data_IF_967654345916
#
_entry.id   IF_967654345916
#
_cell.length_a   1.000
_cell.length_b   1.000
_cell.length_c   1.000
_cell.angle_alpha   90.00
_cell.angle_beta   90.00
_cell.angle_gamma   90.00
#
_symmetry.space_group_name_H-M   'P 1'
#
loop_
_entity.id
_entity.type
_entity.pdbx_description
1 polymer ?
#
# COMPACT_ATOMS: atom_id res chain seq x y z
N UNK A 1 1.88 24.69 -42.49
CA UNK A 1 1.92 23.40 -41.81
C UNK A 1 3.65 22.82 -41.33
N UNK A 2 4.77 23.44 -41.30
CA UNK A 2 5.75 22.85 -40.83
C UNK A 2 6.97 23.54 -40.17
N UNK A 3 6.08 25.59 -39.35
CA UNK A 3 6.90 25.65 -38.66
C UNK A 3 6.04 25.82 -37.46
N UNK A 4 5.12 24.76 -37.00
CA UNK A 4 4.50 24.40 -35.27
C UNK A 4 5.29 23.50 -34.72
N UNK A 5 6.27 22.75 -35.70
CA UNK A 5 6.65 21.15 -34.72
C UNK A 5 8.22 21.84 -34.76
N UNK A 6 8.57 22.73 -34.57
CA UNK A 6 9.70 23.03 -34.36
C UNK A 6 10.51 24.21 -33.25
N UNK A 7 9.01 24.44 -32.46
CA UNK A 7 8.42 24.93 -30.80
C UNK A 7 8.38 24.17 -29.58
N UNK A 8 8.66 23.01 -29.92
CA UNK A 8 8.81 22.28 -28.92
C UNK A 8 9.51 21.20 -28.46
N UNK A 9 11.08 21.35 -28.84
CA UNK A 9 12.36 20.84 -28.53
C UNK A 9 13.33 21.21 -28.53
N UNK A 10 12.89 22.45 -28.26
CA UNK A 10 14.50 23.68 -27.13
C UNK A 10 13.97 23.51 -25.70
N UNK A 11 13.74 22.35 -25.18
CA UNK A 11 13.59 22.50 -23.20
C UNK A 11 15.26 22.44 -23.22
N UNK A 12 16.09 23.34 -22.78
CA UNK A 12 17.16 23.86 -22.40
C UNK A 12 17.31 22.17 -21.14
N UNK A 13 18.49 21.54 -21.38
CA UNK A 13 19.33 20.95 -20.25
C UNK A 13 20.05 21.74 -19.19
N UNK A 14 19.56 22.86 -18.62
CA UNK A 14 20.24 23.50 -18.03
C UNK A 14 20.37 22.47 -16.59
N UNK A 15 21.91 21.82 -16.49
CA UNK A 15 22.13 21.03 -15.27
C UNK A 15 22.42 22.46 -13.92
N UNK A 16 20.87 21.90 -13.65
CA UNK A 16 21.43 22.17 -11.73
C UNK A 16 22.51 21.53 -11.14
N UNK A 17 23.49 22.45 -11.13
CA UNK A 17 24.14 21.83 -10.12
C UNK A 17 24.13 22.37 -8.64
N UNK A 18 23.82 20.87 -7.95
CA UNK A 18 22.89 20.81 -6.60
C UNK A 18 23.55 22.29 -5.62
N UNK A 19 23.12 22.97 -5.42
CA UNK A 19 23.01 23.82 -4.39
C UNK A 19 22.41 22.98 -2.83
N UNK A 20 23.55 22.48 -2.04
CA UNK A 20 23.74 22.03 -0.88
C UNK A 20 22.57 23.04 -0.11
N UNK A 21 21.22 22.12 0.33
CA UNK A 21 20.75 23.18 1.44
C UNK A 21 21.99 23.35 2.68
N UNK A 22 21.98 25.18 2.93
CA UNK A 22 22.56 25.69 3.96
C UNK A 22 21.91 25.28 5.34
N UNK A 23 22.14 25.07 6.19
CA UNK A 23 21.85 24.27 7.41
C UNK A 23 20.42 25.61 7.85
N UNK A 24 19.54 25.32 8.23
CA UNK A 24 18.58 26.34 8.30
C UNK A 24 18.65 26.82 9.93
N UNK A 25 19.30 27.85 10.08
CA UNK A 25 19.28 28.43 11.74
C UNK A 25 18.29 28.17 12.67
N UNK A 26 18.75 27.36 13.69
CA UNK A 26 17.83 27.08 14.61
C UNK A 26 17.10 28.16 14.57
N UNK A 27 15.88 27.91 14.76
CA UNK A 27 14.61 29.14 14.62
C UNK A 27 15.16 29.76 16.19
N UNK A 28 15.31 31.59 16.21
CA UNK A 28 15.39 32.23 16.80
C UNK A 28 13.92 32.20 17.87
N UNK A 29 13.98 31.57 18.70
CA UNK A 29 12.61 31.97 19.45
C UNK A 29 12.29 32.90 19.64
N UNK A 30 11.12 33.52 19.32
CA UNK A 30 10.24 34.62 20.42
C UNK A 30 10.02 34.39 22.09
N UNK A 31 10.53 35.30 23.03
CA UNK A 31 10.79 35.39 24.05
C UNK A 31 9.06 34.84 24.75
N UNK A 32 8.95 33.72 25.21
CA UNK A 32 7.65 33.21 25.84
C UNK A 32 6.79 32.08 25.34
N UNK A 33 7.14 31.51 24.22
CA UNK A 33 6.73 30.29 23.49
C UNK A 33 7.16 29.01 24.49
N UNK A 34 6.80 28.03 24.50
CA UNK A 34 7.55 26.74 25.04
C UNK A 34 7.69 26.03 23.58
N UNK A 35 8.85 25.15 24.28
CA UNK A 35 9.13 24.37 23.05
C UNK A 35 8.26 22.88 23.04
N UNK A 36 7.86 22.63 21.53
CA UNK A 36 7.02 21.23 21.10
C UNK A 36 7.89 20.34 21.49
N UNK A 37 8.11 19.17 22.29
CA UNK A 37 8.87 18.38 22.10
C UNK A 37 8.04 16.94 22.19
N UNK A 38 8.43 16.38 20.92
CA UNK A 38 7.80 14.64 20.66
C UNK A 38 8.52 14.04 21.64
N UNK A 39 8.16 12.79 22.42
CA UNK A 39 8.77 12.03 22.82
C UNK A 39 8.80 10.62 21.99
N UNK A 40 9.36 10.07 21.39
CA UNK A 40 9.10 8.61 20.39
C UNK A 40 9.77 7.75 20.94
N UNK A 41 9.12 6.46 21.31
CA UNK A 41 9.92 5.41 22.02
C UNK A 41 10.44 4.34 20.68
N UNK A 42 11.90 4.27 21.25
CA UNK A 42 12.45 3.00 20.29
C UNK A 42 12.94 1.91 21.37
N UNK A 43 11.86 1.14 21.17
CA UNK A 43 12.47 -0.17 22.38
C UNK A 43 12.17 -1.24 21.45
N UNK A 44 12.73 -2.35 21.94
CA UNK A 44 12.89 -3.77 21.73
C UNK A 44 13.74 -3.53 19.92
N UNK A 45 14.00 -4.90 19.07
CA UNK A 45 14.24 -4.90 18.03
C UNK A 45 14.36 -3.75 16.85
N UNK A 46 15.17 -3.18 16.08
CA UNK A 46 14.77 -2.33 14.93
C UNK A 46 14.59 -3.26 13.95
N UNK A 47 13.22 -3.02 13.14
CA UNK A 47 12.15 -3.76 12.65
C UNK A 47 11.36 -2.67 11.94
N UNK A 48 10.74 -3.43 10.46
CA UNK A 48 9.51 -2.54 10.24
C UNK A 48 8.41 -1.76 11.18
N UNK A 49 7.88 -2.79 12.23
CA UNK A 49 7.14 -2.00 12.87
C UNK A 49 8.14 -0.89 13.48
N UNK A 50 8.82 -0.50 14.16
CA UNK A 50 9.94 0.42 14.69
C UNK A 50 9.55 1.68 13.99
N UNK A 51 10.36 1.22 12.13
CA UNK A 51 10.23 2.28 11.24
C UNK A 51 8.60 2.87 11.23
N UNK A 52 7.54 2.18 11.15
CA UNK A 52 6.70 2.79 11.19
C UNK A 52 6.21 3.78 12.45
N UNK A 53 6.24 3.71 13.21
CA UNK A 53 6.31 4.08 15.28
C UNK A 53 6.61 5.25 14.57
N UNK A 54 8.27 5.42 14.12
CA UNK A 54 9.06 6.74 13.83
C UNK A 54 8.46 7.58 13.26
N UNK A 55 8.04 7.14 12.05
CA UNK A 55 7.93 7.57 10.51
C UNK A 55 6.54 8.16 11.02
N UNK A 56 5.82 7.64 11.42
CA UNK A 56 4.14 8.33 12.09
C UNK A 56 4.67 9.30 13.21
N UNK A 57 5.42 9.04 14.56
CA UNK A 57 5.69 10.27 15.09
C UNK A 57 6.59 11.27 14.75
N UNK A 58 7.57 11.12 13.86
CA UNK A 58 8.33 11.90 13.02
C UNK A 58 7.32 12.96 12.18
N UNK A 59 6.49 12.12 11.35
CA UNK A 59 5.51 13.15 10.67
C UNK A 59 4.21 14.23 11.05
N UNK A 60 4.16 13.13 12.48
CA UNK A 60 3.04 13.95 13.05
C UNK A 60 3.61 15.62 13.82
N UNK A 61 5.22 15.18 14.49
CA UNK A 61 5.61 16.07 14.64
C UNK A 61 6.14 17.40 14.06
N UNK A 62 5.43 17.00 12.47
CA UNK A 62 6.26 17.97 11.35
C UNK A 62 4.95 18.65 11.30
N UNK A 63 4.04 18.02 11.20
CA UNK A 63 2.70 18.56 10.92
C UNK A 63 2.33 19.72 12.40
N UNK A 64 2.43 19.48 13.16
CA UNK A 64 2.92 19.96 14.78
C UNK A 64 3.53 20.95 14.82
N UNK A 65 4.37 21.22 13.91
CA UNK A 65 5.39 22.02 13.69
C UNK A 65 6.59 21.78 14.98
N UNK A 66 6.62 20.69 15.76
CA UNK A 66 7.43 20.81 16.68
C UNK A 66 9.43 20.51 16.52
N UNK A 67 9.57 21.53 17.73
CA UNK A 67 10.64 21.73 17.93
C UNK A 67 11.88 20.65 17.79
N UNK A 68 11.38 20.18 18.56
CA UNK A 68 12.57 19.09 18.97
C UNK A 68 11.64 17.89 18.98
N UNK A 69 12.40 16.83 18.73
CA UNK A 69 11.86 15.22 18.82
C UNK A 69 12.97 14.30 19.39
N UNK A 70 12.63 13.44 20.90
CA UNK A 70 13.50 12.49 21.52
C UNK A 70 13.06 11.58 21.03
N UNK A 71 14.18 10.94 20.82
CA UNK A 71 14.29 9.36 20.90
C UNK A 71 14.29 8.35 22.03
N UNK A 72 13.54 7.96 22.54
CA UNK A 72 13.47 7.37 24.15
C UNK A 72 14.02 5.83 23.65
N UNK A 73 15.25 5.63 23.73
CA UNK A 73 15.65 4.12 23.01
C UNK A 73 16.72 3.12 24.18
N UNK A 74 16.13 2.18 23.73
CA UNK A 74 16.68 1.05 24.44
C UNK A 74 16.09 -0.24 23.27
N UNK A 75 17.24 -0.31 22.68
CA UNK A 75 17.26 -1.30 21.89
C UNK A 75 18.52 -2.01 21.89
N UNK A 76 18.18 -3.57 21.51
CA UNK A 76 20.00 -4.46 21.35
C UNK A 76 20.01 -4.77 19.98
N UNK A 77 19.36 -3.58 18.99
CA UNK A 77 19.74 -3.20 17.50
C UNK A 77 19.21 -4.20 16.64
N UNK A 78 19.53 -4.61 15.31
CA UNK A 78 18.10 -4.96 14.33
C UNK A 78 18.99 -4.93 13.13
N UNK A 79 17.29 -4.62 12.00
CA UNK A 79 17.51 -4.62 10.77
C UNK A 79 18.33 -3.74 10.50
N UNK A 80 19.63 -3.69 9.26
CA UNK A 80 20.52 -3.07 9.02
C UNK A 80 20.03 -1.87 7.44
N UNK A 81 18.56 -2.58 6.66
CA UNK A 81 18.32 -1.96 5.88
C UNK A 81 16.83 -0.94 6.50
N UNK A 82 16.35 -1.48 7.62
CA UNK A 82 15.30 -0.46 8.51
C UNK A 82 15.92 0.49 9.33
N UNK A 83 17.05 0.09 9.13
CA UNK A 83 18.32 1.51 10.42
C UNK A 83 18.79 2.11 9.10
N UNK A 84 18.50 2.37 8.27
CA UNK A 84 18.88 3.00 7.24
C UNK A 84 17.67 3.70 7.07
N UNK A 85 16.81 3.31 6.85
CA UNK A 85 15.30 4.27 6.29
C UNK A 85 15.23 4.62 7.54
N UNK A 86 15.31 4.49 9.64
CA UNK A 86 15.42 5.48 10.05
C UNK A 86 15.72 6.36 10.05
N UNK A 87 17.39 6.26 9.79
CA UNK A 87 17.89 7.59 9.65
C UNK A 87 17.83 8.44 8.46
N UNK A 88 17.29 8.11 7.50
CA UNK A 88 16.43 9.15 6.22
C UNK A 88 15.21 9.59 6.79
N UNK A 89 14.55 9.00 7.40
CA UNK A 89 13.53 9.69 8.25
C UNK A 89 13.57 11.00 9.07
N UNK A 90 14.67 10.70 10.10
CA UNK A 90 15.12 11.26 11.22
C UNK A 90 15.98 12.90 10.55
N UNK A 91 16.59 12.66 9.41
CA UNK A 91 16.99 13.97 8.54
C UNK A 91 15.69 14.81 7.68
N UNK A 92 14.75 14.15 7.27
CA UNK A 92 13.20 14.92 7.01
C UNK A 92 12.61 15.91 8.07
N UNK A 93 13.16 15.43 9.68
CA UNK A 93 13.10 16.39 10.71
C UNK A 93 13.53 17.52 10.78
N UNK A 94 12.91 18.75 10.62
CA UNK A 94 13.70 19.84 10.35
C UNK A 94 14.12 20.89 11.56
N UNK A 95 13.24 20.31 12.77
CA UNK A 95 14.06 20.53 13.95
C UNK A 95 14.98 19.79 14.70
N UNK A 96 14.93 20.19 16.06
CA UNK A 96 15.78 18.96 16.49
C UNK A 96 15.74 17.58 17.10
N UNK A 97 16.21 17.01 16.57
CA UNK A 97 16.60 15.55 16.93
C UNK A 97 17.61 15.24 18.39
N UNK A 98 17.00 14.75 18.72
CA UNK A 98 17.74 14.05 20.43
C UNK A 98 17.69 12.18 20.40
N UNK A 99 18.99 11.70 20.81
CA UNK A 99 18.59 10.35 21.35
C UNK A 99 18.80 10.57 22.78
N UNK A 100 17.84 9.74 23.62
CA UNK A 100 18.37 9.36 24.75
C UNK A 100 18.40 8.60 25.24
N UNK A 101 19.59 7.70 25.74
CA UNK A 101 19.57 6.34 25.82
C UNK A 101 19.73 5.57 27.16
N UNK A 102 17.87 5.52 27.27
CA UNK A 102 17.84 4.77 28.57
C UNK A 102 18.09 3.73 29.21
N UNK A 103 18.57 2.59 28.60
CA UNK A 103 19.52 1.41 28.97
C UNK A 103 20.12 1.16 28.16
N UNK A 104 19.79 0.70 26.63
CA UNK A 104 21.22 0.13 25.51
C UNK A 104 20.86 1.01 24.03
N UNK A 105 21.68 0.79 23.57
CA UNK A 105 21.51 1.41 21.96
C UNK A 105 22.84 0.81 21.45
N UNK A 106 22.31 -0.74 20.93
CA UNK A 106 23.51 -1.42 20.75
C UNK A 106 23.34 -1.63 19.31
N UNK A 107 24.04 -1.56 18.36
CA UNK A 107 23.86 -2.49 16.74
C UNK A 107 23.60 -0.97 16.09
N UNK A 108 22.14 -1.46 15.47
CA UNK A 108 21.75 -0.37 15.23
C UNK A 108 21.13 1.11 15.92
N UNK A 109 21.08 0.69 17.27
CA UNK A 109 20.32 1.56 18.24
C UNK A 109 21.84 2.53 18.08
N UNK A 110 23.34 2.47 17.88
CA UNK A 110 24.16 3.29 17.93
C UNK A 110 23.95 3.82 16.60
N UNK A 111 23.51 3.47 15.66
CA UNK A 111 23.55 4.09 14.49
C UNK A 111 22.57 4.50 14.20
N UNK A 112 21.74 5.01 14.74
CA UNK A 112 20.47 5.72 14.68
C UNK A 112 20.60 7.09 15.53
N UNK A 113 21.11 6.80 17.29
CA UNK A 113 21.72 7.58 17.78
C UNK A 113 23.15 8.26 17.42
N UNK A 114 23.95 8.26 16.65
CA UNK A 114 24.68 9.28 15.48
C UNK A 114 24.03 9.99 14.76
N UNK A 115 22.91 9.51 13.69
CA UNK A 115 22.56 9.99 13.12
C UNK A 115 21.31 11.37 13.96
N UNK A 116 20.92 11.37 15.26
CA UNK A 116 20.78 12.42 15.67
C UNK A 116 21.38 13.52 16.21
N UNK A 117 20.84 14.90 16.43
CA UNK A 117 22.10 16.18 16.65
C UNK A 117 22.74 15.69 18.04
N UNK A 118 21.71 15.65 19.11
CA UNK A 118 22.61 14.91 20.52
C UNK A 118 22.26 13.80 20.95
N UNK A 119 23.14 13.13 21.93
CA UNK A 119 22.66 11.87 22.56
C UNK A 119 23.18 12.34 24.06
N UNK A 120 22.06 12.23 24.70
CA UNK A 120 22.27 11.46 26.26
C UNK A 120 21.70 10.44 26.86
N UNK A 121 22.34 10.36 28.04
CA UNK A 121 22.67 9.12 28.41
C UNK A 121 21.96 8.73 29.89
N UNK A 122 21.11 7.78 30.08
CA UNK A 122 20.54 7.43 31.59
C UNK A 122 22.03 6.87 32.05
N UNK A 123 21.83 7.17 33.97
CA UNK A 123 23.20 6.79 34.91
C UNK A 123 23.43 5.19 34.00
N UNK A 124 23.58 4.75 33.62
CA UNK A 124 23.58 2.87 33.62
C UNK A 124 23.75 2.73 32.38
N UNK A 125 23.74 3.54 31.18
CA UNK A 125 23.00 3.27 29.56
C UNK A 125 24.49 3.04 29.07
N UNK A 126 24.69 2.11 27.95
CA UNK A 126 25.50 1.30 27.47
C UNK A 126 25.15 1.60 25.65
N UNK A 127 26.31 1.82 24.66
CA UNK A 127 25.76 2.21 23.44
C UNK A 127 27.15 1.24 22.88
N UNK A 128 27.11 0.56 21.80
CA UNK A 128 27.90 0.27 20.87
C UNK A 128 27.96 -0.59 20.06
N UNK A 129 28.79 -1.61 19.82
CA UNK A 129 29.08 -3.54 19.27
C UNK A 129 27.82 -3.32 18.12
N UNK A 130 28.36 -2.36 17.09
CA UNK A 130 27.67 -1.84 15.88
C UNK A 130 28.22 -2.93 14.19
N UNK A 131 28.92 -4.03 14.77
CA UNK A 131 29.38 -4.86 13.36
C UNK A 131 28.51 -5.44 12.98
N UNK A 132 28.38 -5.34 11.41
CA UNK A 132 27.48 -6.21 10.91
C UNK A 132 27.58 -7.94 10.99
N UNK A 133 26.38 -8.31 11.07
CA UNK A 133 26.31 -9.86 11.35
C UNK A 133 24.89 -10.11 10.33
N UNK A 134 24.98 -11.25 9.68
CA UNK A 134 23.95 -12.10 8.93
C UNK A 134 23.24 -12.42 9.97
N UNK A 135 21.44 -12.17 9.64
CA UNK A 135 20.54 -12.49 10.00
C UNK A 135 20.38 -13.88 10.94
N UNK A 136 21.06 -14.92 9.94
CA UNK A 136 21.23 -16.20 10.58
C UNK A 136 22.09 -16.37 11.49
N UNK A 137 22.89 -15.46 12.03
CA UNK A 137 24.21 -15.63 12.85
C UNK A 137 25.36 -16.25 12.14
N UNK A 138 25.73 -16.51 10.69
CA UNK A 138 26.64 -17.05 10.16
C UNK A 138 27.61 -16.04 9.95
N UNK A 139 29.02 -16.17 9.69
CA UNK A 139 29.88 -15.37 9.30
C UNK A 139 30.02 -14.61 7.80
N UNK A 140 29.59 -13.77 7.86
CA UNK A 140 29.95 -12.86 6.31
C UNK A 140 31.16 -13.06 5.28
N UNK A 141 30.95 -13.60 4.33
CA UNK A 141 32.49 -13.84 3.78
C UNK A 141 33.15 -12.36 4.01
N UNK A 142 34.88 -12.87 4.11
CA UNK A 142 35.51 -12.00 4.53
C UNK A 142 35.69 -10.81 4.11
N UNK A 143 35.53 -11.00 2.47
CA UNK A 143 35.49 -9.40 1.17
C UNK A 143 34.72 -9.02 1.18
N UNK A 144 33.01 -9.50 1.48
CA UNK A 144 31.81 -9.26 1.56
C UNK A 144 31.24 -8.04 3.26
N UNK A 145 32.23 -8.68 3.89
CA UNK A 145 32.26 -7.92 5.29
C UNK A 145 32.88 -6.80 5.30
N UNK A 146 34.19 -6.69 4.58
CA UNK A 146 35.38 -5.17 4.33
C UNK A 146 34.29 -4.42 3.44
N UNK A 147 33.66 -5.13 2.34
CA UNK A 147 32.81 -4.01 1.90
C UNK A 147 31.98 -3.11 2.17
N UNK A 148 31.11 -4.17 3.30
CA UNK A 148 29.87 -3.68 4.54
C UNK A 148 31.16 -2.36 5.18
N UNK A 149 31.62 -2.84 6.35
CA UNK A 149 32.31 -2.11 6.98
C UNK A 149 33.00 -0.90 6.47
N UNK A 150 33.45 -0.77 5.34
CA UNK A 150 33.78 0.22 4.35
C UNK A 150 32.82 1.11 4.27
N UNK A 151 31.93 0.82 3.71
CA UNK A 151 30.44 1.51 3.12
C UNK A 151 29.87 2.32 4.71
N UNK A 152 29.79 1.14 5.67
CA UNK A 152 29.24 1.51 7.14
C UNK A 152 29.63 3.20 7.78
N UNK A 153 31.18 2.36 8.09
CA UNK A 153 31.95 3.85 8.01
C UNK A 153 31.90 5.20 7.93
N UNK A 154 32.15 4.95 6.25
CA UNK A 154 32.52 6.23 5.02
C UNK A 154 30.61 7.06 5.22
N UNK A 155 29.71 6.07 5.76
CA UNK A 155 28.01 6.93 5.55
C UNK A 155 28.07 7.34 6.77
N UNK A 156 28.79 6.30 8.26
CA UNK A 156 28.83 7.41 9.75
C UNK A 156 29.76 8.34 9.56
N UNK A 157 30.80 8.40 8.92
CA UNK A 157 31.23 9.59 9.11
C UNK A 157 30.80 11.08 8.39
N UNK A 158 30.34 10.59 7.15
CA UNK A 158 29.38 11.74 6.79
C UNK A 158 28.24 12.63 7.34
N UNK A 159 27.57 11.67 8.49
CA UNK A 159 26.65 11.58 9.18
C UNK A 159 26.62 12.43 10.10
N UNK A 160 27.98 12.32 10.61
CA UNK A 160 28.75 12.66 11.71
C UNK A 160 29.87 13.78 11.68
N UNK A 161 29.97 14.45 10.33
CA UNK A 161 30.65 15.59 10.19
C UNK A 161 30.05 16.81 11.03
N UNK A 162 31.11 17.44 11.83
CA UNK A 162 31.30 18.57 12.44
C UNK A 162 30.44 18.11 13.66
N UNK A 163 29.96 16.73 14.40
CA UNK A 163 29.69 16.19 15.69
C UNK A 163 31.20 15.68 16.52
N UNK A 164 32.10 16.19 16.28
CA UNK A 164 33.12 16.14 17.19
C UNK A 164 34.08 14.62 17.00
N UNK A 165 34.42 13.60 17.85
CA UNK A 165 34.96 12.52 17.98
C UNK A 165 33.51 11.50 17.74
N UNK A 166 32.22 11.93 17.06
CA UNK A 166 31.46 11.01 16.75
C UNK A 166 31.98 9.97 15.54
N UNK A 167 31.91 10.09 14.19
CA UNK A 167 32.39 9.76 13.08
C UNK A 167 33.65 8.38 13.54
N UNK A 168 34.33 8.89 14.42
CA UNK A 168 35.66 7.87 14.92
C UNK A 168 35.18 7.25 15.88
N UNK A 169 34.33 7.54 16.58
CA UNK A 169 33.75 6.48 17.61
C UNK A 169 33.30 5.17 17.15
N UNK A 170 31.77 5.98 16.15
CA UNK A 170 31.08 5.17 15.40
C UNK A 170 31.85 4.18 14.75
N UNK A 171 33.20 4.72 13.81
CA UNK A 171 33.80 3.57 13.29
C UNK A 171 34.39 2.52 13.77
N UNK A 172 34.68 2.99 15.37
CA UNK A 172 35.44 1.68 16.35
C UNK A 172 34.46 0.71 16.70
N UNK A 173 33.18 1.23 17.02
CA UNK A 173 31.87 0.45 16.89
C UNK A 173 31.92 -0.75 16.14
N UNK A 174 31.74 -0.30 14.77
CA UNK A 174 31.22 -0.61 13.88
C UNK A 174 33.19 -2.21 13.17
N UNK A 175 33.90 -1.72 12.98
CA UNK A 175 35.27 -2.28 12.56
C UNK A 175 35.92 -2.54 13.86
N UNK A 176 35.88 -3.91 14.24
CA UNK A 176 37.18 -4.21 14.99
C UNK A 176 38.03 -4.20 14.66
N UNK A 177 38.81 -4.20 13.84
CA UNK A 177 40.30 -3.44 12.99
C UNK A 177 40.25 -2.44 13.19
N UNK A 178 39.91 -1.32 13.14
CA UNK A 178 39.94 0.26 13.39
C UNK A 178 40.37 0.25 15.13
N UNK A 179 41.59 1.24 14.88
CA UNK A 179 42.14 1.31 16.09
C UNK A 179 41.50 2.81 16.36
N UNK A 180 41.20 2.94 17.51
CA UNK A 180 40.26 4.64 17.95
C UNK A 180 41.83 5.17 18.55
N UNK A 181 42.54 6.32 18.24
CA UNK A 181 43.30 6.74 19.39
C UNK A 181 42.73 8.53 19.04
N UNK A 182 43.04 8.97 20.21
CA UNK A 182 42.41 10.78 20.14
C UNK A 182 43.80 11.12 21.16
N UNK A 183 44.63 12.07 20.12
CA UNK A 183 45.97 12.26 20.66
C UNK A 183 46.64 11.12 21.00
N UNK A 184 47.63 11.19 22.02
CA UNK A 184 48.32 9.98 22.12
C UNK A 184 47.43 8.45 22.92
N UNK A 185 46.63 8.96 23.18
CA UNK A 185 45.43 7.60 24.41
C UNK A 185 45.18 7.06 23.14
N UNK A 186 45.44 5.53 22.79
CA UNK A 186 44.61 4.71 22.40
C UNK A 186 43.35 4.57 23.68
N UNK A 187 42.11 4.50 23.29
CA UNK A 187 40.90 4.19 23.75
C UNK A 187 40.31 2.60 23.03
N UNK A 188 40.72 2.64 21.89
CA UNK A 188 40.20 0.78 21.72
C UNK A 188 41.08 0.49 20.88
N UNK A 189 42.19 -0.62 21.34
CA UNK A 189 42.67 -1.14 20.39
C UNK A 189 42.06 -2.03 19.43
N UNK A 190 42.91 -2.56 18.89
CA UNK A 190 42.53 -3.02 17.58
C UNK A 190 42.43 -4.66 17.73
N UNK A 191 40.91 -5.54 17.23
CA UNK A 191 40.55 -6.78 17.55
C UNK A 191 39.65 -7.08 18.37
N UNK A 192 38.94 -5.78 19.10
CA UNK A 192 37.86 -5.32 19.96
C UNK A 192 37.02 -4.94 18.91
N UNK A 193 35.39 -4.50 19.55
CA UNK A 193 34.45 -3.70 19.30
C UNK A 193 34.72 -3.07 20.38
N UNK A 194 34.42 -1.55 19.77
CA UNK A 194 34.02 -0.98 20.90
C UNK A 194 32.77 -0.31 21.65
N UNK A 195 32.15 -0.81 22.84
CA UNK A 195 31.19 -0.25 23.95
C UNK A 195 31.31 0.72 24.55
N UNK A 196 30.84 1.57 25.09
CA UNK A 196 30.22 2.29 26.27
C UNK A 196 29.78 2.94 26.62
N UNK A 197 30.21 2.81 28.36
CA UNK A 197 29.30 2.83 29.35
C UNK A 197 28.67 4.73 29.02
N UNK A 198 27.65 5.48 29.53
CA UNK A 198 27.27 6.48 29.95
C UNK A 198 28.66 7.25 30.42
N UNK A 199 29.16 7.15 30.93
CA UNK A 199 30.46 7.59 31.71
C UNK A 199 31.45 7.85 30.69
N UNK A 200 31.98 6.90 29.91
CA UNK A 200 33.13 6.31 29.19
C UNK A 200 32.51 7.59 27.54
N UNK A 201 31.19 7.46 27.41
CA UNK A 201 30.87 8.30 26.41
C UNK A 201 30.99 10.12 26.85
N UNK A 202 30.96 10.58 27.65
CA UNK A 202 31.23 11.54 28.19
C UNK A 202 32.27 12.41 28.49
N UNK A 203 33.39 11.30 28.95
CA UNK A 203 35.30 11.76 28.94
C UNK A 203 35.34 12.31 27.79
N UNK A 204 36.02 13.56 28.30
CA UNK A 204 36.81 14.72 27.82
C UNK A 204 37.95 14.49 27.15
N UNK A 205 38.07 14.92 25.96
CA UNK A 205 39.28 14.72 25.24
C UNK A 205 39.65 16.15 24.21
N UNK A 206 40.89 16.46 23.75
CA UNK A 206 41.01 17.15 22.52
C UNK A 206 41.62 18.42 23.43
N UNK A 207 41.98 19.55 23.06
CA UNK A 207 41.70 20.74 22.98
C UNK A 207 41.44 21.83 21.73
N UNK A 208 40.19 22.37 22.18
CA UNK A 208 39.67 22.66 23.70
C UNK A 208 39.06 20.93 23.82
N UNK A 209 38.28 21.23 25.08
CA UNK A 209 37.80 19.93 25.80
C UNK A 209 36.73 19.70 25.20
N UNK A 210 36.33 18.32 24.37
CA UNK A 210 34.97 17.57 23.61
C UNK A 210 34.69 16.48 24.28
N UNK A 211 33.58 16.03 25.05
CA UNK A 211 33.00 14.81 25.39
C UNK A 211 33.30 13.73 23.98
N UNK A 212 33.30 12.58 24.21
CA UNK A 212 34.02 11.63 23.45
C UNK A 212 32.59 11.18 22.35
N UNK A 213 31.47 11.16 22.80
CA UNK A 213 30.06 10.84 22.03
C UNK A 213 28.82 11.52 22.73
N UNK A 214 28.49 11.90 24.23
CA UNK A 214 27.60 11.55 24.28
C UNK A 214 27.49 14.02 24.98
N UNK A 215 26.40 14.20 24.75
CA UNK A 215 26.09 15.88 25.35
C UNK A 215 25.64 15.86 26.92
N UNK A 216 25.51 14.72 27.50
CA UNK A 216 25.10 14.97 28.86
C UNK A 216 24.75 13.82 29.43
N UNK A 217 23.93 13.95 30.61
CA UNK A 217 23.21 12.12 31.60
C UNK A 217 21.92 13.15 32.06
N UNK A 218 21.00 12.33 32.00
CA UNK A 218 20.01 12.53 33.10
C UNK A 218 19.04 11.25 33.25
N UNK A 219 18.69 11.51 34.20
CA UNK A 219 17.90 9.95 35.10
C UNK A 219 16.74 9.44 34.34
N UNK A 220 15.90 10.29 33.38
CA UNK A 220 14.74 10.47 32.38
C UNK A 220 14.87 11.73 31.69
N UNK A 221 14.00 11.41 30.47
CA UNK A 221 13.15 12.17 29.68
C UNK A 221 13.14 13.74 30.30
N UNK A 222 12.41 13.55 31.03
CA UNK A 222 11.91 14.43 31.93
C UNK A 222 13.00 15.92 32.51
N UNK A 223 13.68 14.61 33.17
CA UNK A 223 15.19 15.60 33.42
C UNK A 223 15.99 16.45 32.95
N UNK A 224 16.08 15.58 31.40
CA UNK A 224 16.77 16.08 30.28
C UNK A 224 16.18 16.99 29.84
N UNK A 225 14.81 17.15 29.49
CA UNK A 225 14.05 18.31 28.91
C UNK A 225 14.09 19.51 29.88
N UNK A 226 13.88 19.09 31.08
CA UNK A 226 14.10 20.47 32.37
C UNK A 226 15.51 20.59 32.24
N UNK A 227 16.67 20.41 31.93
CA UNK A 227 17.80 20.58 32.06
C UNK A 227 18.55 21.65 30.84
N UNK A 228 17.56 20.90 29.31
CA UNK A 228 17.76 21.75 27.96
C UNK A 228 17.03 23.03 28.03
N UNK A 229 15.93 22.75 28.31
CA UNK A 229 14.62 23.78 28.41
C UNK A 229 13.83 24.22 29.23
N UNK A 230 14.69 24.20 30.73
CA UNK A 230 13.70 24.88 31.92
C UNK A 230 12.44 23.79 32.00
N UNK A 231 12.06 23.78 33.31
CA UNK A 231 10.90 22.73 33.98
C UNK A 231 9.69 23.56 33.29
N UNK A 232 10.12 24.99 32.94
CA UNK A 232 8.10 25.49 32.38
C UNK A 232 8.50 25.47 30.68
N UNK A 233 9.58 25.44 30.54
CA UNK A 233 9.76 26.23 28.91
C UNK A 233 9.63 25.14 27.59
N UNK A 234 9.09 23.88 28.00
CA UNK A 234 8.29 22.78 26.57
C UNK A 234 7.10 22.34 26.88
N UNK A 235 6.48 21.72 26.66
CA UNK A 235 5.41 20.93 26.04
C UNK A 235 5.43 19.53 25.90
N UNK A 236 5.42 19.04 26.49
CA UNK A 236 5.74 17.31 25.78
C UNK A 236 4.56 17.07 25.77
N UNK A 237 4.68 15.97 24.75
CA UNK A 237 3.94 14.93 23.82
C UNK A 237 4.67 13.88 23.72
N UNK A 238 3.87 12.63 24.45
CA UNK A 238 4.21 11.22 24.04
C UNK A 238 3.63 10.92 23.13
N UNK A 239 4.34 9.90 22.56
CA UNK A 239 3.86 9.12 20.35
C UNK A 239 3.51 8.08 21.78
N UNK A 240 2.10 7.68 21.49
CA UNK A 240 1.75 6.56 22.14
C UNK A 240 1.95 5.24 20.35
N UNK A 241 2.20 4.04 21.23
CA UNK A 241 2.35 3.01 20.65
C UNK A 241 1.20 2.09 20.39
N UNK A 242 0.62 1.83 19.08
CA UNK A 242 -0.88 1.14 19.18
C UNK A 242 -0.76 -0.12 18.86
N UNK A 243 -1.66 -1.07 19.13
CA UNK A 243 -1.80 -2.66 18.67
C UNK A 243 -1.59 -2.71 17.65
N UNK A 244 -2.43 -1.40 16.64
CA UNK A 244 -2.58 -1.39 15.15
C UNK A 244 -1.59 -1.55 14.87
N UNK A 245 -0.53 -0.68 15.15
CA UNK A 245 1.40 -0.30 14.20
C UNK A 245 1.59 -1.82 13.79
N UNK A 246 1.72 -2.78 15.21
CA UNK A 246 2.10 -4.16 14.40
C UNK A 246 1.14 -5.25 13.81
N UNK A 247 0.25 -4.71 13.60
CA UNK A 247 -0.85 -5.87 13.08
C UNK A 247 -0.75 -5.17 11.69
N UNK A 248 -0.76 -3.56 11.61
CA UNK A 248 -0.39 -3.32 9.82
C UNK A 248 1.35 -3.60 8.75
N UNK A 249 1.87 -4.08 9.99
CA UNK A 249 3.23 -4.41 9.22
C UNK A 249 2.62 -5.69 8.98
N UNK A 250 2.10 -6.80 9.50
CA UNK A 250 2.03 -8.19 8.80
C UNK A 250 0.99 -7.95 7.23
N UNK A 251 0.17 -6.83 7.87
CA UNK A 251 -0.65 -6.21 6.37
C UNK A 251 0.24 -5.90 5.14
N UNK A 252 0.69 -5.00 5.22
CA UNK A 252 1.67 -4.12 4.17
C UNK A 252 2.34 -5.28 3.61
N UNK A 253 3.16 -6.22 4.28
CA UNK A 253 3.60 -7.23 3.25
C UNK A 253 2.65 -8.18 2.81
N UNK A 254 1.55 -8.38 2.71
CA UNK A 254 0.66 -8.48 2.18
C UNK A 254 -0.03 -7.93 1.20
N UNK A 255 0.33 -6.47 1.25
CA UNK A 255 -0.09 -5.52 0.17
C UNK A 255 -0.59 -6.36 -1.34
N UNK A 256 0.52 -6.26 -1.61
CA UNK A 256 -0.33 -7.22 -3.17
C UNK A 256 -0.62 -8.67 -3.28
N UNK A 257 -1.50 -8.86 -2.39
CA UNK A 257 -2.29 -10.01 -2.21
C UNK A 257 -3.35 -9.16 -1.69
N UNK A 258 -3.69 -8.72 -1.25
CA UNK A 258 -4.74 -8.18 -0.41
C UNK A 258 -5.66 -7.28 -1.71
N UNK A 259 -4.42 -6.41 -2.40
CA UNK A 259 -5.32 -6.05 -3.74
C UNK A 259 -5.37 -6.38 -4.80
N UNK A 260 -5.35 -7.49 -5.18
CA UNK A 260 -5.08 -8.85 -6.29
C UNK A 260 -6.31 -9.21 -5.99
N UNK A 261 -6.62 -9.92 -4.92
CA UNK A 261 -7.63 -10.56 -4.05
C UNK A 261 -8.71 -9.50 -4.47
N UNK A 262 -8.85 -8.22 -3.78
CA UNK A 262 -10.00 -7.24 -3.75
C UNK A 262 -10.11 -6.76 -5.08
N UNK A 263 -9.31 -6.30 -5.73
CA UNK A 263 -9.61 -6.42 -7.62
C UNK A 263 -10.39 -7.54 -7.99
N UNK A 264 -9.84 -8.74 -7.48
CA UNK A 264 -10.32 -10.12 -8.48
C UNK A 264 -12.11 -10.22 -7.52
N UNK A 265 -11.85 -10.06 -6.33
CA UNK A 265 -13.52 -9.97 -5.56
C UNK A 265 -14.49 -8.63 -6.16
N UNK A 266 -14.40 -7.84 -6.51
CA UNK A 266 -14.67 -6.91 -7.09
C UNK A 266 -15.55 -7.22 -8.93
N UNK A 267 -14.23 -7.16 -9.22
CA UNK A 267 -14.42 -8.20 -11.24
C UNK A 267 -15.32 -9.17 -10.80
N UNK A 268 -15.35 -10.37 -9.89
CA UNK A 268 -16.36 -10.80 -9.95
C UNK A 268 -17.61 -10.81 -9.40
N UNK A 269 -17.79 -9.84 -8.21
CA UNK A 269 -19.06 -9.01 -8.35
C UNK A 269 -19.93 -8.55 -8.95
N UNK A 270 -18.59 -7.57 -10.56
CA UNK A 270 -19.34 -7.08 -11.60
C UNK A 270 -19.79 -7.99 -12.75
N UNK A 271 -19.26 -9.07 -12.84
CA UNK A 271 -19.62 -10.32 -13.44
C UNK A 271 -21.21 -10.88 -12.68
N UNK A 272 -21.43 -10.89 -11.79
CA UNK A 272 -22.59 -11.68 -10.96
C UNK A 272 -23.56 -10.49 -10.69
N UNK A 273 -25.16 -10.61 -11.21
CA UNK A 273 -26.39 -9.70 -11.02
C UNK A 273 -25.82 -9.68 -9.21
N UNK A 274 -26.03 -8.60 -8.82
CA UNK A 274 -26.61 -8.75 -7.33
C UNK A 274 -25.04 -8.07 -6.29
N UNK A 275 -25.07 -7.04 -5.40
CA UNK A 275 -24.29 -6.56 -4.36
C UNK A 275 -24.56 -7.45 -3.43
N UNK A 276 -23.20 -8.58 -3.53
CA UNK A 276 -23.14 -9.87 -2.93
C UNK A 276 -21.94 -9.83 -1.88
N UNK A 277 -21.45 -10.94 -1.42
CA UNK A 277 -20.34 -11.14 -0.77
C UNK A 277 -18.86 -10.83 -1.67
N UNK A 278 -19.24 -10.99 -2.87
CA UNK A 278 -17.54 -10.40 -3.47
C UNK A 278 -17.76 -9.26 -3.42
N UNK A 279 -18.60 -8.58 -4.08
CA UNK A 279 -18.04 -7.08 -3.82
C UNK A 279 -17.69 -6.26 -2.55
N UNK A 280 -18.98 -7.01 -1.19
CA UNK A 280 -18.26 -6.45 0.33
C UNK A 280 -16.74 -6.96 0.76
N UNK A 281 -16.70 -8.11 0.10
CA UNK A 281 -15.26 -8.63 0.22
C UNK A 281 -13.88 -7.94 -0.50
N UNK A 282 -14.65 -7.54 -1.72
CA UNK A 282 -13.53 -6.83 -2.23
C UNK A 282 -13.15 -5.07 -1.62
N UNK A 283 -14.37 -4.89 -0.84
CA UNK A 283 -14.43 -3.50 -0.83
C UNK A 283 -13.50 -3.37 0.82
N UNK A 284 -13.80 -4.58 1.39
CA UNK A 284 -13.61 -5.01 2.86
C UNK A 284 -11.99 -4.95 2.61
N UNK A 285 -11.51 -5.65 1.62
CA UNK A 285 -9.90 -6.05 1.14
C UNK A 285 -9.06 -5.06 0.49
N UNK A 286 -9.99 -3.47 -0.02
CA UNK A 286 -9.33 -2.99 -0.13
C UNK A 286 -9.05 -1.43 0.65
N UNK A 287 -10.17 -1.77 1.08
CA UNK A 287 -9.87 -1.03 2.79
C UNK A 287 -9.03 -1.39 3.66
N UNK A 288 -8.57 -2.73 3.82
CA UNK A 288 -7.81 -2.84 4.27
C UNK A 288 -6.45 -2.48 4.44
N UNK A 289 -6.27 -2.46 2.88
CA UNK A 289 -4.98 -1.69 2.24
C UNK A 289 -4.81 -0.68 2.31
N UNK A 290 -5.92 0.39 2.20
CA UNK A 290 -5.90 1.84 2.87
C UNK A 290 -5.31 1.88 3.93
N UNK A 291 -6.30 1.32 5.21
CA UNK A 291 -6.15 1.67 6.43
C UNK A 291 -4.75 1.32 7.30
N UNK A 292 -4.07 0.05 6.15
CA UNK A 292 -2.77 -0.56 6.60
C UNK A 292 -1.51 0.55 6.40
N UNK A 293 -1.53 1.43 5.49
CA UNK A 293 -0.87 2.42 4.56
C UNK A 293 -0.95 3.75 5.09
N UNK A 294 -2.33 3.91 5.63
CA UNK A 294 -2.38 5.07 6.64
C UNK A 294 -1.77 4.47 8.22
N UNK A 295 -1.81 3.54 8.90
CA UNK A 295 -1.51 3.49 9.91
C UNK A 295 0.29 3.16 9.88
N UNK A 296 0.74 2.71 8.99
CA UNK A 296 2.14 2.44 8.32
C UNK A 296 2.56 4.31 8.08
N UNK A 297 2.03 4.88 8.48
CA UNK A 297 2.59 6.56 8.02
C UNK A 297 2.54 6.75 6.63
N UNK A 298 2.14 5.90 5.87
CA UNK A 298 2.70 6.13 4.06
C UNK A 298 1.67 7.47 3.52
N UNK A 299 0.55 7.42 4.06
CA UNK A 299 -0.36 8.66 3.64
C UNK A 299 -1.05 9.29 4.28
N UNK A 300 -2.06 10.22 4.05
CA UNK A 300 -2.79 10.71 5.12
C UNK A 300 -3.96 9.83 4.73
N UNK A 301 -5.31 10.17 4.94
CA UNK A 301 -6.56 9.25 4.55
C UNK A 301 -7.22 10.28 2.93
N UNK A 302 -6.51 11.37 2.57
CA UNK A 302 -7.17 11.75 1.07
C UNK A 302 -7.03 10.73 -0.20
N UNK A 303 -6.26 10.07 0.24
CA UNK A 303 -6.23 8.76 -1.56
C UNK A 303 -7.59 7.82 -1.06
N UNK A 304 -8.16 8.04 0.53
CA UNK A 304 -9.39 7.08 0.25
C UNK A 304 -10.51 7.71 -0.10
N UNK A 305 -10.60 9.46 -0.25
CA UNK A 305 -11.49 10.21 -0.68
C UNK A 305 -11.21 10.39 -2.09
N UNK A 306 -10.22 10.22 -2.47
CA UNK A 306 -10.18 10.29 -4.60
C UNK A 306 -10.32 8.95 -4.56
N UNK A 307 -10.24 7.37 -3.96
CA UNK A 307 -11.01 6.49 -4.28
C UNK A 307 -12.22 6.65 -4.35
N UNK A 308 -13.08 6.77 -3.14
CA UNK A 308 -14.42 6.70 -3.07
C UNK A 308 -15.02 7.25 -4.26
N UNK A 309 -14.52 9.07 -5.19
CA UNK A 309 -14.89 9.74 -6.32
C UNK A 309 -14.56 8.74 -7.24
N UNK A 310 -13.68 8.24 -7.45
CA UNK A 310 -13.39 7.47 -8.77
C UNK A 310 -14.23 6.11 -8.32
N UNK A 311 -14.78 5.54 -7.67
CA UNK A 311 -15.76 4.43 -7.34
C UNK A 311 -17.36 5.14 -7.88
N UNK A 312 -17.58 6.50 -6.75
CA UNK A 312 -18.86 6.80 -7.72
C UNK A 312 -18.94 7.59 -9.02
N UNK A 313 -17.87 7.60 -9.42
CA UNK A 313 -18.37 7.80 -11.12
C UNK A 313 -17.91 6.68 -11.70
N UNK A 314 -17.40 5.34 -11.80
CA UNK A 314 -17.55 4.13 -12.23
C UNK A 314 -19.44 3.69 -11.70
N UNK A 315 -19.35 3.76 -10.88
CA UNK A 315 -21.05 3.64 -10.59
C UNK A 315 -21.64 4.64 -11.34
N UNK A 316 -22.03 5.79 -11.62
CA UNK A 316 -22.50 6.67 -11.77
C UNK A 316 -22.39 6.08 -13.71
N UNK A 317 -21.33 6.16 -14.31
CA UNK A 317 -21.87 5.28 -15.49
C UNK A 317 -22.44 4.06 -15.99
N UNK A 318 -21.81 2.95 -15.17
CA UNK A 318 -22.41 1.75 -15.33
C UNK A 318 -24.11 1.93 -14.99
N UNK A 319 -24.69 2.82 -14.30
CA UNK A 319 -26.29 2.72 -13.63
C UNK A 319 -26.97 4.04 -14.68
N UNK A 320 -26.18 5.20 -14.81
CA UNK A 320 -26.86 5.96 -15.37
C UNK A 320 -26.61 6.37 -16.89
N UNK A 321 -25.59 5.85 -17.47
CA UNK A 321 -25.14 6.35 -18.92
C UNK A 321 -24.11 5.02 -19.46
N UNK A 322 -24.75 4.26 -19.49
CA UNK A 322 -24.23 2.90 -19.74
C UNK A 322 -23.51 3.06 -21.22
N UNK A 323 -22.33 2.77 -21.64
CA UNK A 323 -21.92 2.82 -23.06
C UNK A 323 -21.41 3.80 -23.33
N UNK A 324 -20.96 5.01 -22.43
CA UNK A 324 -20.25 6.22 -22.53
C UNK A 324 -19.07 5.91 -22.33
N UNK A 325 -18.74 5.43 -21.82
CA UNK A 325 -16.91 4.25 -20.97
C UNK A 325 -15.96 5.71 -20.64
N UNK A 326 -16.10 6.91 -21.03
CA UNK A 326 -14.85 8.06 -20.91
C UNK A 326 -14.66 8.30 -19.02
N UNK A 327 -16.14 8.37 -18.55
CA UNK A 327 -17.17 8.45 -17.24
C UNK A 327 -15.97 7.21 -16.25
N UNK A 328 -16.65 6.46 -16.74
CA UNK A 328 -15.92 5.09 -15.52
C UNK A 328 -14.59 4.71 -15.98
N UNK A 329 -13.64 5.08 -17.35
CA UNK A 329 -12.17 4.87 -17.29
C UNK A 329 -11.56 6.19 -16.71
N UNK A 330 -12.38 6.97 -16.38
CA UNK A 330 -11.59 8.53 -15.21
C UNK A 330 -11.79 8.04 -14.34
N UNK A 331 -12.93 7.52 -13.46
CA UNK A 331 -12.87 6.51 -12.52
C UNK A 331 -12.53 5.69 -12.27
N UNK A 332 -12.03 5.16 -13.31
CA UNK A 332 -11.07 3.84 -12.85
C UNK A 332 -9.57 4.40 -12.66
N UNK A 333 -8.94 5.04 -13.26
CA UNK A 333 -7.81 5.84 -13.33
C UNK A 333 -7.91 6.34 -11.71
N UNK A 334 -8.64 7.71 -11.42
CA UNK A 334 -8.69 7.62 -10.32
C UNK A 334 -8.61 6.66 -8.68
N UNK A 335 -9.19 5.66 -9.17
CA UNK A 335 -9.08 4.31 -8.44
C UNK A 335 -7.64 3.85 -8.00
N UNK A 336 -7.05 3.45 -9.62
CA UNK A 336 -5.75 3.05 -9.46
C UNK A 336 -4.76 4.13 -8.57
N UNK A 337 -4.72 5.12 -9.39
CA UNK A 337 -3.90 6.43 -8.97
C UNK A 337 -4.23 6.44 -7.02
N UNK A 338 -5.44 6.62 -6.36
CA UNK A 338 -5.47 6.43 -5.51
C UNK A 338 -4.82 5.18 -4.82
N UNK A 339 -4.89 4.48 -5.28
CA UNK A 339 -4.33 2.85 -4.83
C UNK A 339 -2.68 3.33 -4.42
N UNK A 340 -1.98 3.90 -5.95
CA UNK A 340 -0.25 4.45 -5.82
C UNK A 340 -0.24 5.44 -4.46
N UNK A 341 -0.92 6.32 -4.47
CA UNK A 341 -0.88 7.39 -3.61
C UNK A 341 -0.77 7.08 -2.27
N UNK A 342 -1.90 6.20 -2.17
CA UNK A 342 -1.90 5.61 -0.52
C UNK A 342 -0.24 4.57 -0.24
N UNK A 343 0.21 4.15 -0.81
CA UNK A 343 1.49 3.19 -0.96
C UNK A 343 2.46 4.16 -0.99
N UNK A 344 2.72 5.41 -1.44
CA UNK A 344 3.45 6.19 -1.96
C UNK A 344 4.09 6.87 -0.48
N UNK A 345 5.17 7.03 -0.09
CA UNK A 345 5.98 7.60 0.85
C UNK A 345 5.95 9.23 1.17
N UNK A 346 4.89 9.94 1.58
CA UNK A 346 5.33 11.42 0.82
C UNK A 346 5.17 11.92 2.86
N UNK A 347 5.85 12.82 3.03
CA UNK A 347 6.46 13.72 4.11
C UNK A 347 5.71 15.05 3.79
N UNK A 348 5.49 15.52 5.34
CA UNK A 348 4.97 16.83 5.85
C UNK A 348 5.89 17.76 4.48
N UNK A 349 5.19 19.39 4.63
CA UNK A 349 6.19 20.35 4.10
C UNK A 349 6.88 19.73 2.89
N UNK A 350 7.33 18.76 2.25
CA UNK A 350 8.31 18.43 1.13
C UNK A 350 7.17 19.25 -0.28
N UNK A 351 7.64 19.83 -0.99
CA UNK A 351 6.77 20.18 -2.27
C UNK A 351 6.67 19.12 -3.33
N UNK A 352 5.41 18.99 -4.32
CA UNK A 352 5.08 17.75 -4.88
C UNK A 352 5.44 17.33 -5.81
N UNK A 353 6.54 18.61 -6.04
CA UNK A 353 7.20 18.53 -7.11
C UNK A 353 8.65 18.20 -7.20
N UNK A 354 9.14 18.07 -5.78
CA UNK A 354 10.30 17.16 -5.54
C UNK A 354 9.36 15.68 -5.30
N UNK A 355 8.48 15.69 -4.45
CA UNK A 355 7.98 14.11 -3.88
C UNK A 355 7.76 13.45 -5.47
N UNK A 356 7.21 14.03 -6.44
CA UNK A 356 7.19 13.63 -7.69
C UNK A 356 9.05 13.14 -8.55
N UNK A 357 10.01 12.92 -7.36
CA UNK A 357 11.47 12.34 -8.22
C UNK A 357 10.53 10.81 -8.31
N UNK A 358 10.73 10.10 -9.49
CA UNK A 358 10.08 8.55 -9.61
C UNK A 358 10.70 7.71 -8.58
N UNK A 359 11.15 7.14 -7.44
CA UNK A 359 11.81 7.15 -6.69
C UNK A 359 10.26 6.22 -5.83
N UNK A 360 9.57 7.46 -5.45
CA UNK A 360 8.06 7.16 -4.50
C UNK A 360 7.57 6.75 -4.89
N UNK A 361 7.10 6.95 -6.28
CA UNK A 361 6.29 5.72 -6.78
C UNK A 361 7.20 4.15 -7.71
N UNK A 362 7.75 4.07 -7.18
CA UNK A 362 8.23 2.36 -8.18
C UNK A 362 7.70 1.92 -6.81
N UNK A 363 8.09 1.30 -5.96
CA UNK A 363 7.37 0.32 -4.71
C UNK A 363 5.75 0.01 -4.80
N UNK A 364 4.97 1.23 -5.16
CA UNK A 364 3.56 1.56 -5.25
C UNK A 364 3.55 0.96 -5.99
N UNK A 365 4.29 0.92 -7.48
CA UNK A 365 3.38 0.79 -8.65
C UNK A 365 3.92 -1.02 -8.82
N UNK A 366 4.77 -1.63 -8.67
CA UNK A 366 5.59 -2.48 -8.22
C UNK A 366 3.94 -3.52 -7.38
N UNK A 367 3.99 -3.57 -6.39
CA UNK A 367 2.85 -3.92 -5.57
C UNK A 367 0.81 -3.82 -6.58
N UNK A 368 0.94 -2.52 -7.18
CA UNK A 368 -0.19 -2.39 -7.99
C UNK A 368 -0.05 -3.25 -8.96
N UNK A 369 1.09 -3.35 -9.94
CA UNK A 369 1.12 -4.31 -10.93
C UNK A 369 1.29 -5.80 -10.69
N UNK A 370 1.66 -6.65 -9.56
CA UNK A 370 1.94 -7.51 -9.01
C UNK A 370 0.56 -7.61 -8.61
N UNK A 371 -0.12 -7.28 -7.49
CA UNK A 371 -1.43 -7.41 -7.37
C UNK A 371 -2.90 -7.48 -8.57
N UNK A 372 -2.64 -6.93 -9.69
CA UNK A 372 -3.29 -7.24 -10.64
C UNK A 372 -2.64 -7.75 -11.58
N UNK A 373 -1.50 -8.57 -11.77
CA UNK A 373 -1.13 -9.62 -12.29
C UNK A 373 -1.78 -10.82 -11.29
N UNK A 374 -1.87 -11.38 -10.18
CA UNK A 374 -2.22 -12.14 -9.72
C UNK A 374 -3.68 -12.11 -9.58
N UNK A 375 -4.68 -10.79 -9.88
CA UNK A 375 -6.08 -10.73 -9.85
C UNK A 375 -6.23 -11.34 -11.63
N UNK A 376 -5.67 -11.18 -12.47
CA UNK A 376 -5.42 -11.49 -14.24
C UNK A 376 -4.98 -13.07 -13.68
N UNK A 377 -4.26 -13.59 -13.23
CA UNK A 377 -4.09 -15.24 -13.10
C UNK A 377 -5.20 -15.81 -12.63
N UNK A 378 -5.54 -15.36 -10.97
CA UNK A 378 -6.38 -16.24 -10.69
C UNK A 378 -7.76 -16.36 -11.32
N UNK A 379 -7.93 -14.85 -12.01
CA UNK A 379 -8.98 -14.27 -12.79
C UNK A 379 -9.55 -15.98 -13.63
N UNK A 380 -8.26 -15.98 -14.78
CA UNK A 380 -8.17 -16.54 -15.68
C UNK A 380 -7.89 -18.39 -15.05
N UNK A 381 -7.25 -18.45 -14.40
CA UNK A 381 -8.19 -20.15 -13.45
C UNK A 381 -8.80 -20.17 -13.50
N UNK A 382 -9.74 -19.43 -12.59
CA UNK A 382 -10.95 -19.47 -12.22
C UNK A 382 -11.71 -20.21 -13.45
N UNK A 383 -11.90 -18.75 -14.46
CA UNK A 383 -12.11 -19.21 -16.31
C UNK A 383 -12.17 -20.35 -16.59
N UNK A 384 -10.84 -20.95 -16.25
CA UNK A 384 -9.95 -22.49 -17.04
C UNK A 384 -10.10 -23.42 -16.08
N UNK A 385 -10.28 -23.72 -14.66
CA UNK A 385 -10.33 -24.56 -13.64
C UNK A 385 -11.51 -24.76 -12.84
N UNK A 386 -12.71 -23.59 -13.42
CA UNK A 386 -14.10 -24.19 -12.53
C UNK A 386 -14.84 -25.06 -13.51
N UNK A 387 -15.33 -26.14 -13.00
CA UNK A 387 -15.98 -26.98 -13.75
C UNK A 387 -17.18 -26.24 -14.43
N UNK A 388 -17.52 -26.18 -15.64
CA UNK A 388 -19.36 -25.34 -15.93
C UNK A 388 -19.94 -25.96 -15.81
N UNK A 389 -20.59 -25.57 -14.62
CA UNK A 389 -21.70 -26.42 -13.90
C UNK A 389 -22.08 -25.41 -12.69
N UNK A 390 -23.13 -26.37 -11.46
CA UNK A 390 -23.51 -25.73 -10.63
C UNK A 390 -23.47 -24.49 -10.13
N UNK A 391 -22.25 -23.98 -10.25
CA UNK A 391 -22.03 -22.30 -9.09
C UNK A 391 -21.90 -21.98 -10.56
N UNK A 392 -21.52 -21.43 -11.72
CA UNK A 392 -21.54 -21.01 -12.68
C UNK A 392 -22.71 -20.53 -13.51
N UNK A 393 -23.50 -21.28 -13.39
CA UNK A 393 -24.84 -21.25 -14.00
C UNK A 393 -26.22 -20.97 -12.55
N UNK A 394 -25.62 -20.89 -11.59
CA UNK A 394 -26.03 -19.71 -10.95
C UNK A 394 -25.62 -18.16 -10.45
N UNK A 395 -24.27 -17.84 -10.90
CA UNK A 395 -23.87 -16.74 -10.99
C UNK A 395 -24.15 -16.22 -12.30
N UNK A 396 -23.89 -16.54 -13.45
CA UNK A 396 -24.17 -16.47 -14.31
C UNK A 396 -25.92 -16.28 -15.02
N UNK A 397 -26.84 -15.29 -14.65
CA UNK A 397 -27.76 -14.88 -15.24
C UNK A 397 -27.50 -14.83 -16.76
N UNK A 398 -27.54 -15.42 -17.79
CA UNK A 398 -28.03 -15.34 -19.08
C UNK A 398 -28.51 -14.28 -19.33
N UNK A 399 -27.73 -13.22 -19.65
CA UNK A 399 -28.52 -12.28 -20.63
C UNK A 399 -28.69 -13.05 -21.91
N UNK A 400 -28.95 -13.25 -22.11
CA UNK A 400 -29.79 -14.38 -23.60
C UNK A 400 -30.28 -12.96 -24.23
N UNK A 401 -29.18 -11.94 -24.66
CA UNK A 401 -29.32 -11.02 -25.46
C UNK A 401 -29.11 -11.27 -26.98
N UNK A 402 -29.96 -11.98 -27.33
CA UNK A 402 -30.21 -12.81 -28.48
C UNK A 402 -31.19 -13.86 -29.04
N UNK A 403 -32.36 -12.96 -29.44
CA UNK A 403 -33.67 -13.95 -29.84
C UNK A 403 -34.04 -15.34 -30.13
N UNK A 404 -33.99 -15.49 -28.59
CA UNK A 404 -34.70 -17.19 -28.46
C UNK A 404 -35.23 -16.93 -26.79
N UNK A 405 -35.99 -16.02 -26.69
CA UNK A 405 -36.66 -16.11 -25.48
C UNK A 405 -37.07 -17.76 -24.85
N UNK A 406 -35.93 -18.26 -24.36
CA UNK A 406 -36.68 -19.50 -23.68
C UNK A 406 -36.98 -19.23 -22.58
N UNK A 407 -38.51 -19.52 -22.92
CA UNK A 407 -39.76 -19.29 -21.88
C UNK A 407 -39.40 -20.20 -20.87
N UNK A 408 -39.12 -20.24 -19.55
CA UNK A 408 -39.89 -20.90 -18.55
C UNK A 408 -40.79 -21.40 -18.77
N UNK A 409 -41.04 -22.65 -19.10
CA UNK A 409 -42.27 -23.42 -19.02
C UNK A 409 -42.39 -24.65 -19.82
N UNK A 410 -41.91 -24.86 -20.88
CA UNK A 410 -41.71 -26.16 -21.38
C UNK A 410 -40.18 -26.87 -20.88
N UNK A 411 -40.95 -28.14 -19.88
CA UNK A 411 -39.89 -29.17 -19.61
C UNK A 411 -39.66 -29.94 -21.07
N UNK A 412 -38.52 -30.43 -20.63
CA UNK A 412 -38.02 -31.22 -21.86
C UNK A 412 -38.82 -31.92 -22.50
N UNK A 413 -39.58 -32.60 -21.78
CA UNK A 413 -40.58 -33.66 -22.18
C UNK A 413 -41.80 -32.96 -23.28
N UNK A 414 -42.47 -32.15 -22.93
CA UNK A 414 -43.61 -30.95 -23.74
C UNK A 414 -42.64 -30.80 -24.93
N UNK A 415 -41.59 -30.64 -25.41
CA UNK A 415 -40.43 -29.97 -26.25
C UNK A 415 -40.89 -31.24 -27.27
N UNK A 416 -40.44 -32.21 -26.42
CA UNK A 416 -40.62 -34.04 -27.75
C UNK A 416 -41.97 -34.18 -28.06
N UNK A 417 -42.78 -34.12 -26.95
CA UNK A 417 -44.55 -34.29 -27.49
C UNK A 417 -44.96 -33.47 -28.80
N UNK A 418 -44.64 -32.25 -28.49
CA UNK A 418 -44.84 -31.46 -29.75
C UNK A 418 -44.47 -31.61 -31.19
N UNK A 419 -42.78 -32.07 -31.22
CA UNK A 419 -42.05 -32.55 -32.06
C UNK A 419 -42.56 -33.79 -32.69
N UNK A 420 -43.35 -34.56 -31.91
CA UNK A 420 -43.95 -35.89 -32.57
C UNK A 420 -45.35 -35.83 -33.03
N UNK A 421 -45.80 -33.94 -33.14
CA UNK A 421 -46.96 -33.84 -33.93
C UNK A 421 -46.67 -33.12 -34.95
N UNK A 422 -45.50 -33.26 -35.78
CA UNK A 422 -45.13 -32.14 -36.68
C UNK A 422 -45.43 -33.65 -37.99
N UNK A 423 -46.49 -33.12 -38.68
CA UNK A 423 -47.23 -34.29 -39.81
C UNK A 423 -48.18 -34.61 -39.36
N UNK A 424 -48.86 -34.94 -37.85
CA UNK A 424 -49.99 -35.03 -37.97
C UNK A 424 -51.26 -33.97 -38.09
N UNK A 425 -52.49 -34.76 -38.73
CA UNK A 425 -53.55 -33.94 -39.39
C UNK A 425 -54.36 -33.82 -37.84
N UNK A 426 -54.99 -32.83 -37.59
CA UNK A 426 -56.05 -32.37 -37.00
C UNK A 426 -57.58 -31.34 -37.55
N UNK A 427 -57.93 -30.60 -36.63
CA UNK A 427 -59.18 -30.17 -36.77
C UNK A 427 -59.27 -28.85 -36.51
N UNK A 428 -59.78 -27.62 -37.36
CA UNK A 428 -59.38 -26.66 -36.66
C UNK A 428 -60.55 -25.96 -35.88
N UNK A 429 -60.78 -25.85 -34.56
CA UNK A 429 -61.41 -25.60 -33.87
C UNK A 429 -62.05 -24.35 -33.74
N UNK A 430 -61.07 -23.39 -33.91
CA UNK A 430 -61.35 -22.02 -34.24
C UNK A 430 -60.97 -21.85 -35.57
N UNK A 431 -61.31 -20.38 -36.08
CA UNK A 431 -60.97 -19.48 -37.05
C UNK A 431 -59.20 -19.36 -36.94
N UNK A 432 -58.36 -19.65 -37.91
CA UNK A 432 -57.37 -18.82 -37.74
C UNK A 432 -56.82 -17.91 -38.69
N UNK A 433 -56.21 -16.49 -38.10
CA UNK A 433 -56.49 -15.32 -38.55
C UNK A 433 -55.03 -14.44 -38.24
N UNK A 434 -54.03 -14.83 -38.20
CA UNK A 434 -53.16 -15.85 -38.51
C UNK A 434 -53.25 -17.23 -37.12
N UNK A 435 -53.75 -16.97 -36.07
CA UNK A 435 -53.73 -17.68 -35.07
C UNK A 435 -55.24 -18.18 -34.53
N UNK A 436 -55.17 -19.20 -33.72
CA UNK A 436 -56.86 -20.18 -33.39
C UNK A 436 -56.51 -20.88 -33.02
N UNK A 437 -57.23 -21.80 -32.27
CA UNK A 437 -57.14 -23.12 -31.69
C UNK A 437 -57.33 -24.45 -32.43
N UNK A 438 -56.36 -25.71 -33.03
CA UNK A 438 -56.65 -26.65 -33.48
C UNK A 438 -56.74 -27.60 -32.63
N UNK A 439 -57.13 -29.14 -32.79
CA UNK A 439 -58.12 -30.07 -31.90
C UNK A 439 -56.68 -31.08 -33.06
N UNK A 440 -55.62 -32.02 -32.25
CA UNK A 440 -54.99 -33.10 -32.35
C UNK A 440 -55.34 -33.99 -31.96
N UNK A 441 -55.53 -35.02 -32.00
CA UNK A 441 -55.59 -36.71 -31.35
C UNK A 441 -56.37 -36.12 -30.11
N UNK A 442 -57.56 -35.31 -29.99
CA UNK A 442 -58.45 -35.04 -28.88
C UNK A 442 -58.08 -33.86 -27.98
N UNK A 443 -56.44 -33.31 -28.28
CA UNK A 443 -56.59 -32.23 -27.21
C UNK A 443 -56.07 -31.35 -28.36
N UNK A 444 -56.30 -30.31 -27.25
CA UNK A 444 -55.96 -28.48 -28.12
C UNK A 444 -55.04 -27.68 -28.07
N UNK A 445 -54.93 -27.16 -29.21
CA UNK A 445 -53.64 -26.62 -29.09
C UNK A 445 -53.36 -25.00 -29.99
N UNK A 446 -52.79 -24.37 -29.49
CA UNK A 446 -52.43 -22.88 -30.11
C UNK A 446 -52.31 -23.26 -31.16
N UNK A 447 -52.07 -22.59 -32.53
CA UNK A 447 -52.04 -22.78 -33.66
C UNK A 447 -51.87 -21.64 -34.15
N UNK A 448 -50.83 -21.49 -35.85
CA UNK A 448 -50.63 -20.37 -36.34
C UNK A 448 -50.59 -20.90 -37.99
N UNK A 449 -51.26 -20.23 -38.77
CA UNK A 449 -51.29 -20.22 -40.08
C UNK A 449 -49.84 -19.60 -40.79
N UNK A 450 -49.50 -19.72 -41.62
CA UNK A 450 -48.18 -19.31 -41.81
C UNK A 450 -48.75 -17.87 -42.77
N UNK A 451 -49.64 -18.61 -44.35
CA UNK A 451 -49.84 -18.23 -45.65
C UNK A 451 -51.80 -18.31 -45.48
N UNK A 452 -52.37 -17.39 -45.63
CA UNK A 452 -54.08 -17.74 -45.67
C UNK A 452 -54.92 -17.63 -44.62
N UNK A 453 -55.43 -18.02 -44.33
CA UNK A 453 -56.59 -18.04 -43.58
C UNK A 453 -57.58 -19.92 -43.35
N UNK A 454 -57.85 -20.30 -42.33
CA UNK A 454 -58.31 -21.71 -42.15
C UNK A 454 -59.68 -21.82 -41.23
N UNK A 455 -60.85 -22.17 -41.96
CA UNK A 455 -61.56 -21.70 -40.92
C UNK A 455 -62.01 -22.99 -39.93
N UNK A 456 -62.86 -22.63 -38.90
CA UNK A 456 -63.47 -23.51 -38.24
C UNK A 456 -64.08 -24.50 -38.35
N UNK A 457 -63.52 -25.89 -38.28
CA UNK A 457 -64.12 -27.60 -38.62
C UNK A 457 -63.21 -27.89 -40.04
N UNK A 458 -61.99 -26.76 -40.69
CA UNK A 458 -61.17 -27.91 -41.38
C UNK A 458 -59.86 -28.34 -41.20
N UNK A 459 -60.02 -29.56 -41.97
CA UNK A 459 -58.75 -30.30 -41.94
C UNK A 459 -57.16 -29.35 -41.79
N UNK A 460 -56.70 -29.72 -41.00
CA UNK A 460 -54.86 -28.81 -40.84
C UNK A 460 -54.05 -30.52 -40.80
N UNK A 461 -52.40 -29.60 -40.92
CA UNK A 461 -51.69 -30.62 -40.89
C UNK A 461 -50.26 -30.02 -40.30
N UNK A 462 -49.60 -30.37 -39.02
CA UNK A 462 -48.64 -29.54 -38.52
C UNK A 462 -47.53 -29.46 -39.40
N UNK A 463 -47.13 -28.70 -39.73
CA UNK A 463 -45.71 -28.35 -40.08
C UNK A 463 -44.92 -28.15 -39.73
N UNK A 464 -44.72 -27.56 -38.66
CA UNK A 464 -43.78 -27.24 -37.65
C UNK A 464 -44.24 -26.26 -35.89
N UNK A 465 -43.13 -26.13 -35.51
CA UNK A 465 -44.01 -25.04 -34.08
C UNK A 465 -43.03 -23.67 -34.45
N UNK A 466 -43.80 -22.85 -33.79
CA UNK A 466 -43.47 -21.57 -33.40
C UNK A 466 -42.92 -21.51 -31.77
N UNK A 467 -42.40 -20.64 -31.49
CA UNK A 467 -42.38 -20.60 -29.54
C UNK A 467 -43.47 -20.42 -28.83
N UNK A 468 -44.81 -20.24 -29.20
CA UNK A 468 -45.61 -19.94 -28.83
C UNK A 468 -47.38 -21.03 -29.18
N UNK A 469 -47.03 -21.69 -30.32
CA UNK A 469 -48.09 -22.12 -31.20
C UNK A 469 -47.84 -23.40 -32.21
N UNK A 470 -48.39 -24.55 -32.38
CA UNK A 470 -47.88 -25.08 -33.64
C UNK A 470 -48.42 -23.91 -34.82
N UNK A 471 -47.20 -24.61 -35.95
CA UNK A 471 -47.40 -23.93 -37.67
C UNK A 471 -48.68 -24.96 -37.99
N UNK A 472 -49.47 -24.31 -38.69
CA UNK A 472 -50.08 -25.53 -39.27
C UNK A 472 -50.75 -24.99 -40.82
N UNK A 473 -51.09 -25.78 -41.51
CA UNK A 473 -51.44 -25.53 -42.91
C UNK A 473 -52.96 -26.70 -43.23
N UNK A 474 -53.80 -26.02 -44.02
CA UNK A 474 -54.73 -26.50 -44.41
C UNK A 474 -54.50 -27.87 -45.19
N UNK A 475 -55.18 -28.65 -44.80
CA UNK A 475 -54.89 -30.09 -45.39
C UNK A 475 -55.63 -30.03 -46.49
N UNK A 476 -54.84 -29.98 -47.96
CA UNK A 476 -55.84 -30.24 -49.76
C UNK A 476 -56.35 -31.79 -49.28
N UNK A 477 -57.75 -31.28 -49.92
CA UNK A 477 -58.63 -32.73 -49.89
C UNK A 477 -58.13 -33.71 -50.39
#
# INVERSE_FOLDING_TARGET
MLKLVYLLLTFSLTAHSGLAAEPIPAAVRAPGKKALVYVIPVREEINKPTLYILRRGLKEAIEQKADAVVLDMNTPGGALDVTFEIMEALDKFPGQTITFVNKEAMSAGAFISAATSEIYFAPNAVIGAAAPVLSTGGDVDKTMKQKIVSYLRARMRASSEGKGYRGQVISAMIDADYELKIGEKILKPKGELLSLTATEALEQYGQPPQALLGAGKAVDVTALLNAKFGATGYELRQFEVTWSERLAQYLTTLTPVLLGLGVLALFVEFKTPGFGVFGISGIVLLGVVFLTNYVAGFSGHEPLLVFAVGLLLVFIEVFFFPGFAIVALFGLSLMLGSLVWAMADLWPGVPLTTAWSGDVFVAPLQNLGLGLMLAVGLGAALVRFLPSGWMWDKMVVGAAIGGAAQIAGFAPEAAREVAQLIGQRGRAVTVLRPSGQVEIAGRRFEATVEVGAVDAGDTIVVRGQTAFALLVEKADA
#
